data_IF_159715415332
#
_entry.id   IF_159715415332
#
_cell.length_a   1.000
_cell.length_b   1.000
_cell.length_c   1.000
_cell.angle_alpha   90.00
_cell.angle_beta   90.00
_cell.angle_gamma   90.00
#
_symmetry.space_group_name_H-M   'P 1'
#
loop_
_entity.id
_entity.type
_entity.pdbx_description
1 polymer ?
#
# COMPACT_ATOMS: atom_id res chain seq x y z
N UNK A 1 4.80 4.47 -6.61
CA UNK A 1 3.73 5.11 -7.10
C UNK A 1 2.78 6.69 -6.67
N UNK A 2 3.71 7.49 -6.46
CA UNK A 2 3.62 8.69 -6.23
C UNK A 2 3.44 9.77 -7.34
N UNK A 3 2.37 10.53 -7.46
CA UNK A 3 2.39 11.60 -8.42
C UNK A 3 3.63 12.59 -8.21
N UNK A 4 3.70 13.24 -9.51
CA UNK A 4 4.74 14.80 -8.84
C UNK A 4 4.21 16.00 -8.14
N UNK A 5 2.82 15.56 -7.62
CA UNK A 5 2.50 16.12 -6.51
C UNK A 5 2.93 15.59 -4.94
N UNK A 6 2.87 16.08 -4.20
CA UNK A 6 3.91 15.22 -3.37
C UNK A 6 2.27 14.62 -2.25
N UNK A 7 2.15 13.71 -1.52
CA UNK A 7 1.11 12.84 -1.17
C UNK A 7 -0.17 12.29 -1.98
N UNK A 8 -0.35 12.98 -3.10
CA UNK A 8 -1.10 12.21 -4.34
C UNK A 8 -0.43 10.88 -5.11
N UNK A 9 -1.10 9.65 -4.65
CA UNK A 9 -0.95 8.76 -5.37
C UNK A 9 -1.88 8.34 -6.78
N UNK A 10 -1.38 7.73 -7.31
CA UNK A 10 -1.76 7.00 -8.62
C UNK A 10 -1.73 5.33 -8.70
N UNK A 11 -3.41 4.94 -9.15
CA UNK A 11 -2.59 3.27 -8.72
C UNK A 11 -3.88 2.52 -9.72
N UNK A 12 -3.74 1.60 -10.27
CA UNK A 12 -4.56 0.77 -11.26
C UNK A 12 -4.49 1.57 -13.03
N UNK A 13 -5.55 1.32 -13.73
CA UNK A 13 -5.20 2.17 -15.08
C UNK A 13 -5.25 3.06 -15.36
N UNK A 14 -5.28 4.25 -14.17
CA UNK A 14 -4.46 5.55 -14.50
C UNK A 14 -3.57 5.63 -14.26
N UNK A 15 -2.60 4.88 -13.68
CA UNK A 15 -1.48 4.78 -13.74
C UNK A 15 -0.12 4.73 -14.32
N UNK A 16 0.81 5.21 -14.39
CA UNK A 16 2.01 5.33 -16.19
C UNK A 16 3.10 5.09 -15.49
N UNK A 17 3.74 4.22 -16.17
CA UNK A 17 4.79 4.35 -16.13
C UNK A 17 5.63 2.63 -16.86
N UNK A 18 7.09 2.62 -17.36
CA UNK A 18 7.54 1.91 -18.00
C UNK A 18 7.41 0.58 -17.88
N UNK A 19 6.84 -0.23 -18.69
CA UNK A 19 6.19 -1.49 -18.69
C UNK A 19 4.60 -1.71 -17.77
N UNK A 20 4.27 -0.90 -17.46
CA UNK A 20 2.79 -0.52 -17.10
C UNK A 20 2.19 -1.89 -17.83
N UNK A 21 1.05 -3.24 -17.10
CA UNK A 21 0.25 -3.50 -17.84
C UNK A 21 -0.95 -2.93 -17.18
N UNK A 22 -2.00 -2.63 -17.92
CA UNK A 22 -3.56 -2.83 -17.26
C UNK A 22 -4.28 -4.05 -16.71
N UNK A 23 -3.92 -4.43 -15.58
CA UNK A 23 -4.24 -5.56 -14.68
C UNK A 23 -4.95 -5.33 -13.70
N UNK A 24 -6.34 -6.03 -13.44
CA UNK A 24 -6.46 -6.44 -12.08
C UNK A 24 -5.21 -5.99 -11.18
N UNK A 25 -4.06 -7.25 -11.47
CA UNK A 25 -3.44 -8.20 -9.99
C UNK A 25 -2.16 -6.88 -9.99
N UNK A 26 -1.80 -5.77 -11.13
CA UNK A 26 -1.07 -4.95 -11.45
C UNK A 26 -1.15 -3.48 -9.94
N UNK A 27 -2.80 -3.21 -10.43
CA UNK A 27 -3.27 -2.36 -9.59
C UNK A 27 -3.29 -2.82 -7.87
N UNK A 28 -3.16 -4.34 -7.48
CA UNK A 28 -3.12 -4.97 -6.57
C UNK A 28 -1.39 -4.62 -5.78
N UNK A 29 -0.59 -5.03 -6.59
CA UNK A 29 0.83 -4.68 -6.34
C UNK A 29 0.64 -3.23 -5.90
N UNK A 30 0.34 -2.31 -7.06
CA UNK A 30 0.45 -0.76 -6.47
C UNK A 30 -0.43 -0.18 -5.40
N UNK A 31 -1.36 -0.58 -5.29
CA UNK A 31 -2.41 -0.34 -4.13
C UNK A 31 -1.12 -0.46 -2.97
N UNK A 32 -0.66 -1.51 -2.78
CA UNK A 32 0.04 -2.55 -1.30
C UNK A 32 1.55 -0.92 -1.23
N UNK A 33 2.03 -0.90 -2.43
CA UNK A 33 3.09 0.39 -2.31
C UNK A 33 2.76 1.64 -1.80
N UNK A 34 1.44 1.91 -2.85
CA UNK A 34 1.10 3.51 -2.44
C UNK A 34 0.52 3.37 -0.77
N UNK A 35 0.21 2.53 -0.14
CA UNK A 35 0.02 2.54 1.16
C UNK A 35 0.72 2.73 2.21
N UNK A 36 1.43 1.62 1.55
CA UNK A 36 3.26 2.13 2.36
C UNK A 36 3.64 3.12 2.72
N UNK A 37 4.22 3.83 1.19
CA UNK A 37 4.27 5.05 1.21
C UNK A 37 3.53 6.18 1.78
N UNK A 38 2.01 6.21 2.22
CA UNK A 38 1.27 6.98 2.64
C UNK A 38 1.35 6.62 3.63
N UNK A 39 1.50 5.98 4.49
CA UNK A 39 1.73 5.77 5.95
C UNK A 39 2.94 5.88 6.34
N UNK A 40 4.06 6.11 5.58
CA UNK A 40 5.29 6.85 6.17
C UNK A 40 5.12 8.39 6.08
N UNK A 41 4.04 9.50 5.15
CA UNK A 41 4.00 10.84 5.22
C UNK A 41 3.02 10.82 6.42
N UNK A 42 2.23 9.98 6.70
CA UNK A 42 0.94 9.92 8.05
C UNK A 42 1.63 10.07 8.80
N UNK A 43 2.38 9.29 9.24
CA UNK A 43 3.11 9.70 10.70
C UNK A 43 4.59 9.42 10.42
N UNK A 44 5.42 10.33 10.36
CA UNK A 44 6.61 11.18 9.94
C UNK A 44 7.65 10.30 11.41
N UNK A 45 8.80 9.49 11.44
CA UNK A 45 9.81 9.39 12.03
C UNK A 45 9.40 7.73 12.71
N UNK A 46 8.29 7.34 12.45
CA UNK A 46 7.83 6.13 13.01
C UNK A 46 8.47 4.65 11.41
N UNK A 47 9.13 4.08 12.12
CA UNK A 47 9.22 2.79 10.91
C UNK A 47 7.70 2.08 10.89
N UNK A 48 7.47 1.90 9.40
CA UNK A 48 6.67 0.93 9.04
C UNK A 48 6.74 -0.37 9.35
N UNK A 49 6.21 -0.98 10.22
CA UNK A 49 7.24 -2.48 10.40
C UNK A 49 5.88 -3.44 9.34
N UNK A 50 6.75 -4.12 8.25
CA UNK A 50 6.72 -5.60 7.54
C UNK A 50 5.65 -6.30 8.56
N UNK A 51 4.18 -6.40 8.60
CA UNK A 51 3.75 -7.85 9.38
C UNK A 51 3.16 -8.74 8.26
N UNK A 52 3.17 -9.85 8.41
CA UNK A 52 2.28 -10.83 7.60
C UNK A 52 0.80 -11.24 8.74
N UNK A 53 0.18 -10.85 7.18
CA UNK A 53 -1.55 -11.24 7.97
C UNK A 53 -1.89 -12.89 8.83
N UNK A 54 -1.13 -13.52 8.10
CA UNK A 54 -1.32 -15.04 8.58
C UNK A 54 -0.66 -15.19 9.93
N UNK A 55 0.37 -14.07 10.42
CA UNK A 55 1.22 -14.56 12.06
C UNK A 55 0.84 -13.62 12.96
N UNK A 56 0.20 -12.06 12.16
CA UNK A 56 0.55 -11.21 13.06
C UNK A 56 -0.98 -11.18 13.95
N UNK A 57 -0.93 -10.81 15.25
CA UNK A 57 -1.89 -10.83 16.22
C UNK A 57 -3.01 -9.55 16.00
N UNK A 58 -2.09 -8.58 15.66
CA UNK A 58 -2.84 -6.98 15.32
C UNK A 58 -3.39 -7.11 14.15
N UNK A 59 -2.79 -7.59 12.83
CA UNK A 59 -3.51 -7.71 11.80
C UNK A 59 -4.61 -8.33 11.79
N UNK A 60 -4.91 -9.37 12.63
CA UNK A 60 -5.98 -10.34 13.17
C UNK A 60 -7.04 -9.47 13.91
N UNK A 61 -7.20 -8.81 14.69
CA UNK A 61 -7.51 -7.68 15.35
C UNK A 61 -7.83 -6.61 14.96
N UNK A 62 -7.24 -6.39 13.74
CA UNK A 62 -7.65 -5.48 12.73
C UNK A 62 -8.83 -5.80 11.59
N UNK A 63 -8.48 -6.93 11.33
CA UNK A 63 -9.37 -7.66 10.39
C UNK A 63 -10.80 -8.49 11.26
N UNK A 64 -10.62 -8.07 12.54
CA UNK A 64 -12.07 -8.41 12.86
C UNK A 64 -11.85 -10.06 13.44
N UNK A 65 -11.02 -10.81 13.21
CA UNK A 65 -10.73 -12.26 13.58
C UNK A 65 -10.73 -12.12 15.21
N UNK A 66 -11.65 -13.31 15.65
CA UNK A 66 -11.64 -13.58 16.92
C UNK A 66 -10.65 -14.53 16.98
N UNK A 67 -9.67 -14.61 18.17
CA UNK A 67 -8.72 -15.59 18.70
C UNK A 67 -9.78 -17.01 18.54
#
# INVERSE_FOLDING_TARGET
FQTNVPGIFAIGDICHYPGKKKLILSGFHEAALAAFAAKAILTPGKKVHLQYTTTSPIMHKRLGLSD
#
